data_IF_695425380855
#
_entry.id   IF_695425380855
#
_cell.length_a   1.000
_cell.length_b   1.000
_cell.length_c   1.000
_cell.angle_alpha   90.00
_cell.angle_beta   90.00
_cell.angle_gamma   90.00
#
_symmetry.space_group_name_H-M   'P 1'
#
loop_
_entity.id
_entity.type
_entity.pdbx_description
1 polymer ?
#
# COMPACT_ATOMS: atom_id res chain seq x y z
N UNK A 1 -22.45 13.47 19.45
CA UNK A 1 -20.94 13.30 19.67
C UNK A 1 -20.02 14.25 19.47
N UNK A 2 -18.61 14.43 19.90
CA UNK A 2 -17.62 15.15 20.02
C UNK A 2 -16.76 14.21 18.87
N UNK A 3 -16.36 14.70 17.84
CA UNK A 3 -15.74 13.97 16.89
C UNK A 3 -14.41 13.53 18.20
N UNK A 4 -14.07 13.80 18.68
CA UNK A 4 -12.92 13.31 19.68
C UNK A 4 -13.08 12.23 20.33
N UNK A 5 -14.40 12.45 20.99
CA UNK A 5 -15.04 10.94 21.63
C UNK A 5 -15.23 9.74 20.34
N UNK A 6 -15.37 10.29 19.31
CA UNK A 6 -15.63 9.30 18.57
C UNK A 6 -14.32 8.48 18.26
N UNK A 7 -13.15 9.21 17.59
CA UNK A 7 -11.92 8.91 17.43
C UNK A 7 -11.51 7.89 18.72
N UNK A 8 -11.62 8.59 20.05
CA UNK A 8 -11.28 7.81 20.71
C UNK A 8 -11.80 6.78 21.09
N UNK A 9 -13.09 6.30 21.21
CA UNK A 9 -14.02 5.01 20.93
C UNK A 9 -13.47 4.44 19.75
N UNK A 10 -13.19 4.91 18.69
CA UNK A 10 -12.51 4.11 17.35
C UNK A 10 -11.04 3.24 17.96
N UNK A 11 -10.53 4.42 18.24
CA UNK A 11 -8.98 3.75 18.72
C UNK A 11 -9.22 2.55 19.62
N UNK A 12 -9.92 2.64 20.81
CA UNK A 12 -10.30 1.54 21.94
C UNK A 12 -10.61 0.18 20.81
N UNK A 13 -12.08 0.42 20.23
CA UNK A 13 -12.13 -0.86 19.03
C UNK A 13 -10.51 -1.29 18.44
N UNK A 14 -10.02 -0.56 18.16
CA UNK A 14 -8.40 -1.54 16.91
C UNK A 14 -8.05 -1.90 17.93
N UNK A 15 -7.69 -1.03 19.65
CA UNK A 15 -6.38 -1.37 20.37
C UNK A 15 -6.98 -3.02 21.22
N UNK A 16 -8.16 -2.91 21.59
CA UNK A 16 -8.68 -4.41 21.87
C UNK A 16 -8.97 -5.49 20.93
N UNK A 17 -8.83 -5.12 19.80
CA UNK A 17 -8.93 -5.70 18.56
C UNK A 17 -7.24 -6.64 18.66
N UNK A 18 -6.44 -5.52 18.75
CA UNK A 18 -4.91 -5.75 18.44
C UNK A 18 -4.73 -6.62 19.75
N UNK A 19 -4.71 -6.38 20.69
CA UNK A 19 -4.71 -7.17 22.03
C UNK A 19 -5.05 -8.45 21.96
N UNK A 20 -6.26 -8.60 22.09
CA UNK A 20 -6.87 -9.75 21.73
C UNK A 20 -6.37 -10.87 20.33
N UNK A 21 -5.49 -10.30 19.52
CA UNK A 21 -4.93 -11.06 18.20
C UNK A 21 -3.33 -11.16 18.92
N UNK A 22 -2.92 -10.28 19.51
CA UNK A 22 -1.66 -10.32 20.25
C UNK A 22 -1.49 -11.81 21.41
N UNK A 23 -2.73 -12.11 21.98
CA UNK A 23 -2.26 -12.54 23.48
C UNK A 23 -1.46 -14.13 23.31
N UNK A 24 -1.25 -14.46 21.91
CA UNK A 24 -0.13 -15.77 22.34
C UNK A 24 1.48 -15.10 21.34
N UNK A 25 2.03 -14.12 21.86
CA UNK A 25 3.02 -13.57 21.97
C UNK A 25 3.97 -13.83 20.65
N UNK A 26 2.53 -14.04 19.63
CA UNK A 26 3.81 -14.28 17.80
C UNK A 26 3.09 -13.37 17.04
N UNK A 27 3.88 -12.48 16.32
CA UNK A 27 3.59 -11.85 15.42
C UNK A 27 2.52 -12.59 14.08
N UNK A 28 1.94 -11.77 14.34
CA UNK A 28 0.82 -12.33 12.82
C UNK A 28 0.57 -11.48 11.96
N UNK A 29 -0.48 -11.71 10.52
CA UNK A 29 -0.60 -10.45 9.78
C UNK A 29 -2.06 -10.06 10.29
N UNK A 30 -2.45 -10.84 11.09
CA UNK A 30 -4.02 -10.41 12.00
C UNK A 30 -3.52 -9.18 13.36
N UNK A 31 -2.61 -9.79 13.77
CA UNK A 31 -1.75 -8.54 15.16
C UNK A 31 -1.56 -7.28 14.42
N UNK A 32 -0.45 -7.33 13.57
CA UNK A 32 0.24 -6.35 12.63
C UNK A 32 -0.99 -5.40 11.08
N UNK A 33 -1.86 -5.66 11.55
CA UNK A 33 -2.85 -4.98 10.55
C UNK A 33 -3.98 -4.31 11.58
N UNK A 34 -4.63 -5.32 12.73
CA UNK A 34 -5.03 -4.42 13.68
C UNK A 34 -4.24 -3.68 14.13
N UNK A 35 -2.78 -3.24 14.88
CA UNK A 35 -1.84 -2.68 15.55
C UNK A 35 -1.50 -1.07 14.49
N UNK A 36 -1.50 -1.57 13.34
CA UNK A 36 -1.66 -0.60 12.14
C UNK A 36 -2.94 0.69 12.07
N UNK A 37 -4.04 -0.07 12.07
CA UNK A 37 -5.36 0.30 12.24
C UNK A 37 -5.35 1.44 13.71
N UNK A 38 -4.87 0.56 14.63
CA UNK A 38 -5.15 1.21 16.33
C UNK A 38 -3.87 2.55 15.85
N UNK A 39 -2.89 2.43 15.24
CA UNK A 39 -1.82 3.49 15.13
C UNK A 39 -2.59 4.83 14.83
N UNK A 40 -3.05 4.68 13.35
CA UNK A 40 -4.10 5.44 12.31
C UNK A 40 -5.33 6.16 13.15
N UNK A 41 -5.68 5.00 14.03
CA UNK A 41 -6.85 6.06 14.70
C UNK A 41 -6.44 6.87 16.20
N UNK A 42 -5.21 6.44 16.31
CA UNK A 42 -4.42 7.29 17.34
C UNK A 42 -3.93 8.37 16.70
N UNK A 43 -3.39 8.62 15.95
CA UNK A 43 -3.19 9.67 15.15
C UNK A 43 -4.21 10.63 14.52
N UNK A 44 -5.20 10.21 14.07
CA UNK A 44 -6.78 11.07 14.06
C UNK A 44 -6.64 11.33 15.71
N UNK A 45 -6.69 10.85 16.35
CA UNK A 45 -7.13 11.55 17.19
C UNK A 45 -6.48 12.94 17.79
N UNK A 46 -4.33 12.42 17.39
CA UNK A 46 -3.11 13.68 17.62
C UNK A 46 -4.01 14.60 16.88
N UNK A 47 -4.13 14.76 15.87
CA UNK A 47 -4.57 15.95 14.61
C UNK A 47 -5.42 16.40 15.21
N UNK A 48 -6.43 15.98 15.62
CA UNK A 48 -7.82 16.69 16.18
C UNK A 48 -7.51 17.13 17.74
N UNK A 49 -6.88 16.88 18.49
CA UNK A 49 -6.82 17.39 19.55
C UNK A 49 -5.74 18.19 20.01
N UNK A 50 -5.11 18.59 18.51
CA UNK A 50 -3.53 19.31 18.37
C UNK A 50 -4.25 20.69 17.48
N UNK A 51 -5.22 20.58 17.09
CA UNK A 51 -5.34 21.94 16.36
C UNK A 51 -5.58 21.84 14.64
N UNK A 52 -4.68 20.34 14.74
CA UNK A 52 -3.57 20.39 13.44
C UNK A 52 -4.84 20.33 11.96
N UNK A 53 -6.09 19.55 12.34
CA UNK A 53 -7.11 19.18 11.26
C UNK A 53 -7.45 20.38 11.05
N UNK A 54 -8.17 21.85 11.65
CA UNK A 54 -8.91 22.23 11.61
C UNK A 54 -7.91 23.67 11.01
N UNK A 55 -6.79 23.94 11.48
CA UNK A 55 -5.61 24.73 10.97
C UNK A 55 -5.58 24.81 9.39
N UNK A 56 -5.18 22.91 9.05
CA UNK A 56 -5.21 22.54 7.81
C UNK A 56 -6.37 22.98 6.70
N UNK A 57 -7.46 22.36 6.95
CA UNK A 57 -8.86 21.76 6.16
C UNK A 57 -9.46 23.20 6.58
N UNK A 58 -9.40 24.01 7.33
CA UNK A 58 -10.55 24.60 7.91
C UNK A 58 -11.83 24.41 7.91
N UNK A 59 -12.16 22.88 8.57
CA UNK A 59 -12.96 22.40 9.19
C UNK A 59 -13.31 22.29 10.62
N UNK A 60 -14.60 22.71 10.82
CA UNK A 60 -14.95 22.76 12.33
C UNK A 60 -15.02 21.24 12.92
N UNK A 61 -14.00 21.21 13.77
CA UNK A 61 -14.11 19.98 14.10
C UNK A 61 -15.05 19.52 15.61
N UNK A 62 -15.10 20.52 16.12
CA UNK A 62 -16.33 20.59 17.15
C UNK A 62 -17.97 20.41 16.70
N UNK A 63 -17.92 19.88 15.43
CA UNK A 63 -19.94 19.26 14.97
C UNK A 63 -19.72 18.36 15.70
N UNK A 64 -21.25 18.38 15.96
CA UNK A 64 -21.63 16.95 16.59
C UNK A 64 -21.93 15.72 15.41
N UNK A 65 -20.92 14.81 15.72
CA UNK A 65 -21.43 13.43 14.13
C UNK A 65 -22.08 12.33 14.97
N UNK A 66 -22.30 11.30 13.80
CA UNK A 66 -22.69 10.08 14.66
C UNK A 66 -21.55 9.17 14.84
N UNK A 67 -21.76 8.54 15.42
CA UNK A 67 -20.45 7.35 15.85
C UNK A 67 -20.63 6.35 14.86
N UNK A 68 -21.60 6.13 13.81
CA UNK A 68 -22.11 4.74 13.18
C UNK A 68 -20.97 4.95 11.77
N UNK A 69 -20.28 5.84 11.45
CA UNK A 69 -18.91 5.44 10.25
C UNK A 69 -17.54 4.83 10.58
N UNK A 70 -17.33 5.36 12.13
CA UNK A 70 -16.69 4.36 13.04
C UNK A 70 -16.73 3.21 13.11
N UNK A 71 -17.94 2.62 13.32
CA UNK A 71 -18.69 1.60 13.45
C UNK A 71 -18.49 0.95 11.97
N UNK A 72 -18.58 0.95 10.94
CA UNK A 72 -19.00 0.56 9.96
C UNK A 72 -17.37 0.44 9.52
N UNK A 73 -16.16 1.42 9.68
CA UNK A 73 -14.87 0.86 9.46
C UNK A 73 -14.27 -0.03 10.15
N UNK A 74 -14.72 -0.03 11.28
CA UNK A 74 -14.05 -1.22 12.52
C UNK A 74 -14.52 -2.34 11.95
N UNK A 75 -16.21 -2.97 11.28
CA UNK A 75 -16.15 -4.41 11.52
C UNK A 75 -16.00 -4.23 10.01
N UNK A 76 -15.92 -3.48 9.08
CA UNK A 76 -15.45 -3.67 7.57
C UNK A 76 -14.09 -4.29 7.66
N UNK A 77 -12.86 -3.89 8.68
CA UNK A 77 -11.35 -3.97 8.53
C UNK A 77 -11.48 -5.54 9.05
N UNK A 78 -12.21 -5.36 10.13
CA UNK A 78 -12.13 -6.97 11.30
C UNK A 78 -12.76 -7.90 9.70
N UNK A 79 -13.85 -7.72 9.27
CA UNK A 79 -14.45 -8.92 8.35
C UNK A 79 -13.15 -8.89 7.29
N UNK A 80 -12.04 -8.09 7.21
CA UNK A 80 -10.97 -7.83 5.61
C UNK A 80 -9.90 -8.69 5.95
N UNK A 81 -9.62 -8.41 7.41
CA UNK A 81 -8.00 -8.87 8.38
C UNK A 81 -8.83 -10.30 8.68
N UNK A 82 -9.82 -11.14 9.00
CA UNK A 82 -10.28 -12.39 9.22
C UNK A 82 -9.51 -13.58 8.76
N UNK A 83 -9.18 -13.31 7.25
CA UNK A 83 -8.77 -14.29 6.39
C UNK A 83 -7.17 -14.79 6.87
N UNK A 84 -6.92 -13.74 6.91
CA UNK A 84 -5.13 -13.72 7.23
C UNK A 84 -4.93 -14.62 8.81
N UNK A 85 -5.94 -15.23 9.72
CA UNK A 85 -5.79 -15.63 10.78
C UNK A 85 -5.26 -16.83 10.72
N UNK A 86 -5.32 -17.78 9.20
CA UNK A 86 -5.22 -19.16 8.79
C UNK A 86 -3.72 -18.78 8.05
N UNK A 87 -3.03 -17.41 8.11
CA UNK A 87 -1.69 -17.63 7.38
C UNK A 87 -0.73 -17.15 8.19
N UNK A 88 -0.09 -18.43 8.84
CA UNK A 88 0.60 -18.55 9.68
C UNK A 88 2.41 -19.14 8.72
N UNK A 89 3.61 -19.28 9.49
CA UNK A 89 4.56 -19.44 9.14
C UNK A 89 4.05 -21.37 9.24
N UNK A 90 3.30 -21.99 10.12
CA UNK A 90 3.58 -23.32 10.23
C UNK A 90 2.77 -23.68 9.18
N UNK A 91 1.55 -22.70 8.47
CA UNK A 91 0.58 -23.56 7.65
C UNK A 91 1.29 -22.91 6.02
N UNK A 92 2.39 -23.09 5.42
CA UNK A 92 3.24 -22.99 4.41
C UNK A 92 4.03 -24.41 4.21
N UNK A 93 3.91 -24.33 2.87
CA UNK A 93 4.46 -25.48 2.14
C UNK A 93 5.92 -25.27 1.95
N UNK A 94 6.83 -25.97 2.18
CA UNK A 94 7.88 -25.00 1.88
C UNK A 94 8.79 -25.91 0.73
N UNK A 95 7.90 -27.32 0.90
CA UNK A 95 8.75 -28.52 -0.21
C UNK A 95 8.47 -28.16 -1.88
N UNK A 96 7.71 -27.12 -1.84
CA UNK A 96 6.97 -27.08 -3.28
C UNK A 96 7.65 -26.25 -4.57
N UNK A 97 8.62 -25.68 -3.60
CA UNK A 97 9.16 -24.47 -4.37
C UNK A 97 10.03 -24.84 -5.54
N UNK A 98 9.85 -24.60 -6.98
CA UNK A 98 10.62 -24.88 -7.66
C UNK A 98 12.18 -24.06 -8.17
N UNK A 99 13.27 -24.63 -7.74
CA UNK A 99 14.51 -23.84 -7.93
C UNK A 99 15.66 -24.68 -8.79
N UNK A 100 15.34 -24.51 -10.08
CA UNK A 100 15.62 -25.10 -11.17
C UNK A 100 16.67 -24.17 -12.17
N UNK A 101 16.59 -24.68 -12.89
CA UNK A 101 18.00 -23.82 -14.01
C UNK A 101 17.07 -22.38 -14.76
N UNK A 102 15.84 -22.56 -15.07
CA UNK A 102 14.97 -22.01 -15.46
C UNK A 102 14.92 -20.78 -14.71
N UNK A 103 14.11 -21.16 -13.60
CA UNK A 103 14.17 -20.28 -12.41
C UNK A 103 15.23 -19.12 -11.84
N UNK A 104 16.43 -19.93 -12.17
CA UNK A 104 17.46 -19.04 -11.92
C UNK A 104 18.14 -17.98 -13.28
N UNK A 105 17.41 -18.48 -14.23
CA UNK A 105 17.75 -17.73 -15.60
C UNK A 105 16.51 -16.63 -15.02
N UNK A 106 15.48 -16.79 -15.19
CA UNK A 106 14.31 -15.84 -14.79
C UNK A 106 14.81 -14.75 -14.42
N UNK A 107 15.07 -14.92 -12.81
CA UNK A 107 16.28 -14.03 -11.80
C UNK A 107 16.84 -13.28 -11.70
N UNK A 108 17.81 -13.83 -13.09
CA UNK A 108 19.53 -13.14 -13.63
C UNK A 108 18.73 -12.35 -14.47
N UNK A 109 17.52 -12.57 -15.60
CA UNK A 109 17.14 -11.48 -16.56
C UNK A 109 16.39 -10.07 -15.56
N UNK A 110 15.83 -10.94 -14.39
CA UNK A 110 15.25 -9.80 -13.59
C UNK A 110 16.49 -9.28 -13.18
N UNK A 111 16.92 -9.42 -12.54
CA UNK A 111 18.44 -8.48 -12.41
C UNK A 111 18.79 -7.67 -13.11
N UNK A 112 18.84 -7.71 -14.09
CA UNK A 112 19.81 -6.99 -15.34
C UNK A 112 18.25 -5.80 -15.67
N UNK A 113 17.38 -6.12 -15.52
CA UNK A 113 15.99 -5.17 -16.10
C UNK A 113 16.13 -4.20 -14.54
N UNK A 114 16.08 -4.77 -13.42
CA UNK A 114 15.65 -4.17 -12.34
C UNK A 114 17.34 -3.32 -12.12
N UNK A 115 18.46 -3.71 -12.57
CA UNK A 115 19.36 -3.06 -12.36
C UNK A 115 19.36 -1.64 -13.31
N UNK A 116 19.14 -1.73 -14.37
CA UNK A 116 18.53 -0.87 -15.40
C UNK A 116 17.96 0.35 -15.13
N UNK A 117 16.59 -0.35 -14.90
CA UNK A 117 15.63 0.59 -13.98
C UNK A 117 15.88 1.24 -12.42
N UNK A 118 16.84 0.69 -12.34
CA UNK A 118 17.25 1.38 -10.58
C UNK A 118 18.49 2.49 -11.54
N UNK A 119 18.90 2.59 -11.84
CA UNK A 119 20.07 3.56 -12.65
C UNK A 119 19.24 4.45 -13.40
N UNK A 120 18.32 3.85 -14.07
CA UNK A 120 17.52 4.77 -14.21
C UNK A 120 16.89 6.27 -13.15
N UNK A 121 15.70 5.51 -12.12
CA UNK A 121 15.61 5.76 -11.66
C UNK A 121 16.56 6.92 -10.22
N UNK A 122 17.27 6.58 -10.44
CA UNK A 122 18.73 7.32 -9.77
C UNK A 122 19.18 8.22 -10.48
N UNK A 123 19.38 8.21 -11.61
CA UNK A 123 19.32 9.54 -12.62
C UNK A 123 18.02 10.68 -12.53
N UNK A 124 16.79 9.90 -12.17
CA UNK A 124 16.39 11.42 -12.38
C UNK A 124 15.73 11.58 -10.94
N UNK A 125 16.09 10.54 -9.92
CA UNK A 125 16.24 11.64 -8.27
C UNK A 125 16.88 12.26 -8.25
N UNK A 126 18.45 12.47 -8.94
CA UNK A 126 19.06 13.33 -9.08
C UNK A 126 18.44 14.67 -9.58
N UNK A 127 17.81 14.56 -10.70
CA UNK A 127 17.25 15.53 -11.54
C UNK A 127 16.41 16.11 -10.51
N UNK A 128 15.37 15.28 -9.85
CA UNK A 128 14.28 15.74 -9.46
C UNK A 128 15.12 16.45 -8.02
N UNK A 129 15.95 15.96 -7.32
CA UNK A 129 16.57 16.95 -6.41
C UNK A 129 17.74 18.53 -6.70
N UNK A 130 17.80 18.28 -7.93
CA UNK A 130 17.83 19.95 -8.55
C UNK A 130 17.36 20.67 -9.05
N UNK A 131 15.49 20.25 -9.54
CA UNK A 131 14.46 21.27 -9.62
C UNK A 131 13.89 21.10 -8.18
N UNK A 132 13.96 20.77 -7.22
CA UNK A 132 13.10 20.83 -6.21
C UNK A 132 12.53 19.67 -6.00
N UNK A 133 11.92 19.62 -5.14
CA UNK A 133 10.82 18.64 -4.46
C UNK A 133 9.51 18.75 -4.40
N UNK A 134 9.34 20.38 -4.14
CA UNK A 134 7.86 20.87 -4.33
C UNK A 134 7.37 20.85 -5.95
N UNK A 135 8.23 21.36 -7.02
CA UNK A 135 7.80 20.97 -8.30
C UNK A 135 7.42 19.87 -9.02
N UNK A 136 8.46 18.92 -8.52
CA UNK A 136 8.09 17.80 -8.78
C UNK A 136 6.85 16.95 -8.62
N UNK A 137 6.47 17.25 -6.95
CA UNK A 137 5.36 17.04 -6.54
C UNK A 137 4.00 18.32 -7.43
N UNK A 138 4.25 18.70 -7.37
CA UNK A 138 3.25 19.25 -8.42
C UNK A 138 3.13 19.00 -9.35
N UNK A 139 4.17 18.89 -10.61
CA UNK A 139 3.78 18.18 -11.59
C UNK A 139 3.46 16.50 -11.66
N UNK A 140 3.90 15.77 -10.70
CA UNK A 140 3.25 14.51 -10.47
C UNK A 140 1.62 14.71 -9.72
N UNK A 141 1.08 15.55 -8.89
CA UNK A 141 -0.08 15.13 -7.78
C UNK A 141 -1.05 16.22 -8.59
N UNK A 142 -0.81 16.99 -9.51
CA UNK A 142 -1.27 18.24 -9.65
C UNK A 142 -1.73 18.08 -11.42
N UNK A 143 -0.55 18.16 -12.14
CA UNK A 143 -0.65 18.20 -13.68
C UNK A 143 -0.66 16.84 -14.45
N UNK A 144 -0.07 15.82 -13.06
CA UNK A 144 0.35 14.61 -13.99
C UNK A 144 1.09 14.35 -14.73
N UNK A 145 1.88 15.52 -15.02
CA UNK A 145 3.02 15.82 -16.40
C UNK A 145 4.16 15.08 -15.52
N UNK A 146 4.87 14.55 -14.20
CA UNK A 146 6.07 14.28 -13.96
C UNK A 146 6.91 13.42 -14.75
N UNK A 147 5.84 12.63 -16.30
CA UNK A 147 6.77 11.77 -16.54
C UNK A 147 7.24 12.56 -18.15
N UNK A 148 6.69 13.61 -18.58
CA UNK A 148 6.44 14.47 -19.71
C UNK A 148 7.78 15.55 -19.10
N UNK A 149 8.41 15.68 -17.58
CA UNK A 149 9.11 16.77 -17.01
C UNK A 149 10.45 15.70 -16.96
N UNK A 150 10.62 14.10 -16.68
CA UNK A 150 11.53 13.39 -16.79
C UNK A 150 12.24 13.09 -17.67
N UNK A 151 11.21 12.85 -19.16
CA UNK A 151 11.71 12.09 -19.97
C UNK A 151 11.41 12.97 -21.36
N UNK A 152 10.58 14.09 -21.13
CA UNK A 152 10.23 15.05 -21.85
C UNK A 152 9.20 14.46 -22.93
N UNK A 153 9.42 14.72 -24.51
CA UNK A 153 8.21 13.59 -25.27
C UNK A 153 8.58 12.62 -25.79
N UNK A 154 9.55 11.79 -24.85
CA UNK A 154 10.06 10.29 -25.66
C UNK A 154 9.25 9.41 -25.18
N UNK A 155 8.39 9.01 -25.98
CA UNK A 155 7.39 8.10 -25.76
C UNK A 155 7.72 6.51 -25.63
N UNK A 156 8.90 6.29 -25.93
CA UNK A 156 9.72 5.14 -26.15
C UNK A 156 10.10 5.19 -24.43
N UNK A 157 10.92 5.96 -23.82
CA UNK A 157 11.08 5.82 -22.28
C UNK A 157 10.06 6.09 -21.53
N UNK A 158 8.98 6.64 -21.38
CA UNK A 158 7.60 6.54 -20.89
C UNK A 158 7.04 5.25 -20.65
N UNK A 159 7.11 4.55 -22.04
CA UNK A 159 6.46 3.22 -21.62
C UNK A 159 7.10 2.15 -21.27
N UNK A 160 8.79 2.38 -21.97
CA UNK A 160 9.90 1.47 -20.90
C UNK A 160 9.40 1.50 -19.86
N UNK A 161 9.28 2.71 -18.45
CA UNK A 161 9.27 3.15 -17.44
C UNK A 161 8.30 2.69 -16.83
N UNK A 162 6.98 2.77 -17.74
CA UNK A 162 5.69 2.22 -17.29
C UNK A 162 5.37 0.54 -17.19
N UNK A 163 5.79 -0.06 -18.20
CA UNK A 163 6.25 -1.33 -18.62
C UNK A 163 7.11 -1.80 -16.99
N UNK A 164 8.11 -0.76 -16.97
CA UNK A 164 9.34 -1.55 -15.67
C UNK A 164 8.27 -1.45 -14.02
N UNK A 165 7.31 -0.45 -14.16
CA UNK A 165 6.79 -0.05 -12.86
C UNK A 165 5.88 -1.26 -12.66
N UNK A 166 5.06 -1.78 -14.29
CA UNK A 166 4.20 -2.93 -14.03
C UNK A 166 4.79 -4.21 -13.72
N UNK A 167 5.86 -4.51 -14.41
CA UNK A 167 7.26 -5.45 -13.75
C UNK A 167 7.24 -5.63 -12.65
N UNK A 168 7.76 -4.59 -12.21
CA UNK A 168 8.63 -4.51 -10.70
C UNK A 168 7.10 -4.89 -9.24
N UNK A 169 5.91 -4.36 -9.90
CA UNK A 169 5.00 -4.35 -9.03
C UNK A 169 4.36 -6.08 -8.91
N UNK A 170 3.98 -6.80 -10.45
CA UNK A 170 3.52 -7.82 -10.36
C UNK A 170 4.77 -9.06 -9.79
N UNK A 171 6.16 -8.89 -10.44
CA UNK A 171 7.23 -9.89 -10.18
C UNK A 171 8.17 -9.94 -8.71
N UNK A 172 8.13 -8.59 -8.46
CA UNK A 172 8.86 -8.43 -6.79
C UNK A 172 7.76 -9.50 -5.62
N UNK A 173 6.88 -9.48 -5.60
CA UNK A 173 6.12 -10.62 -4.77
C UNK A 173 6.85 -12.04 -4.78
N UNK A 174 7.05 -12.27 -5.96
CA UNK A 174 7.67 -13.65 -6.32
C UNK A 174 9.01 -13.80 -5.77
N UNK A 175 9.61 -12.71 -6.32
CA UNK A 175 11.46 -12.93 -6.01
C UNK A 175 11.15 -12.38 -4.55
N UNK A 176 10.88 -11.85 -4.06
CA UNK A 176 11.11 -11.60 -2.44
C UNK A 176 10.79 -12.97 -1.79
N UNK A 177 9.72 -13.52 -2.08
CA UNK A 177 9.57 -15.04 -1.93
C UNK A 177 10.98 -16.11 -2.29
N UNK A 178 11.19 -16.13 -3.35
CA UNK A 178 12.30 -16.94 -3.81
C UNK A 178 13.29 -16.94 -3.11
N UNK A 179 13.89 -15.11 -2.83
CA UNK A 179 14.75 -14.59 -2.05
C UNK A 179 15.07 -15.54 -0.32
N UNK A 180 14.12 -14.88 -0.09
CA UNK A 180 14.04 -15.47 1.63
C UNK A 180 13.48 -16.98 1.44
N UNK A 181 13.49 -17.60 0.51
CA UNK A 181 13.22 -18.89 0.71
C UNK A 181 14.28 -19.63 0.44
N UNK A 182 14.93 -19.40 -0.83
CA UNK A 182 16.27 -19.98 -0.97
C UNK A 182 17.32 -19.66 -0.13
N UNK A 183 17.22 -18.57 0.68
CA UNK A 183 17.98 -18.12 1.86
C UNK A 183 17.72 -19.27 2.59
N UNK A 184 16.38 -19.54 3.51
CA UNK A 184 16.44 -20.31 4.21
C UNK A 184 16.43 -21.75 4.32
N UNK A 185 16.44 -22.22 2.91
CA UNK A 185 16.87 -23.51 2.19
C UNK A 185 17.90 -24.26 1.31
N UNK A 186 19.18 -22.67 1.81
CA UNK A 186 20.43 -22.93 1.46
C UNK A 186 20.68 -23.16 0.14
N UNK A 187 19.35 -23.01 -0.95
CA UNK A 187 19.45 -22.72 -1.90
C UNK A 187 20.07 -21.66 -3.15
N UNK A 188 20.00 -20.34 -2.77
CA UNK A 188 20.71 -19.33 -2.95
C UNK A 188 21.36 -18.69 -1.65
N UNK A 189 23.11 -18.54 -2.20
CA UNK A 189 24.10 -17.65 -1.54
C UNK A 189 23.22 -16.51 -0.71
N UNK A 190 23.67 -16.21 0.17
CA UNK A 190 23.35 -15.14 1.30
C UNK A 190 23.47 -13.96 0.33
N UNK A 191 24.94 -13.84 -0.53
CA UNK A 191 25.01 -12.29 -1.26
C UNK A 191 23.54 -12.21 -2.20
N UNK A 192 23.43 -13.30 -3.19
CA UNK A 192 22.65 -12.96 -4.07
C UNK A 192 21.09 -13.08 -3.40
N UNK A 193 20.76 -13.54 -2.55
CA UNK A 193 19.46 -13.50 -1.86
C UNK A 193 19.72 -12.00 -1.12
N UNK A 194 20.29 -11.07 -0.41
CA UNK A 194 20.79 -9.58 -0.37
C UNK A 194 20.80 -9.24 -2.11
N UNK A 195 21.23 -9.19 -2.77
CA UNK A 195 21.65 -8.68 -4.21
C UNK A 195 19.89 -8.60 -4.46
N UNK A 196 18.94 -9.23 -4.52
CA UNK A 196 17.75 -9.78 -5.40
C UNK A 196 17.09 -8.56 -4.05
N UNK A 197 16.65 -8.94 -2.71
CA UNK A 197 16.22 -8.07 -2.11
C UNK A 197 16.64 -6.55 -2.34
N UNK A 198 17.99 -6.22 -1.84
CA UNK A 198 18.56 -4.95 -1.99
C UNK A 198 17.86 -4.38 -3.73
N UNK A 199 17.82 -4.79 -4.74
CA UNK A 199 17.05 -3.96 -6.16
C UNK A 199 16.09 -3.60 -6.39
N UNK A 200 14.53 -5.10 -5.24
CA UNK A 200 13.77 -4.20 -5.24
C UNK A 200 13.52 -3.08 -4.36
N UNK A 201 14.59 -3.21 -3.10
CA UNK A 201 14.35 -2.19 -2.05
C UNK A 201 14.88 -0.79 -2.67
N UNK A 202 15.97 -0.80 -3.72
CA UNK A 202 16.86 0.72 -4.18
C UNK A 202 15.64 1.14 -5.25
N UNK A 203 15.41 0.07 -6.29
CA UNK A 203 14.51 0.38 -7.46
C UNK A 203 13.30 1.13 -7.29
N UNK A 204 12.85 0.71 -6.15
CA UNK A 204 11.85 1.49 -5.19
C UNK A 204 11.84 2.59 -4.25
N UNK A 205 12.88 2.86 -4.06
CA UNK A 205 13.18 3.74 -3.12
C UNK A 205 13.64 5.32 -4.25
N UNK A 206 14.87 4.39 -5.46
CA UNK A 206 14.98 5.81 -5.85
C UNK A 206 13.76 6.25 -6.98
N UNK A 207 12.95 5.09 -7.33
CA UNK A 207 11.42 5.79 -7.73
C UNK A 207 10.90 6.78 -6.81
N UNK A 208 10.75 6.78 -5.71
CA UNK A 208 10.14 7.77 -5.01
C UNK A 208 10.63 8.45 -4.73
N UNK A 209 12.13 8.57 -4.51
CA UNK A 209 13.35 9.87 -4.96
C UNK A 209 12.39 10.91 -5.53
N UNK A 210 12.48 9.90 -6.99
CA UNK A 210 12.47 10.47 -8.31
C UNK A 210 10.75 11.59 -8.81
N UNK A 211 9.95 11.07 -7.76
CA UNK A 211 8.58 11.90 -7.87
C UNK A 211 8.10 12.58 -6.52
N UNK A 212 9.38 12.56 -5.59
CA UNK A 212 9.15 13.06 -4.15
C UNK A 212 7.94 12.50 -3.68
N UNK A 213 7.88 11.02 -3.51
CA UNK A 213 6.35 10.21 -2.96
C UNK A 213 6.71 9.77 -1.92
N UNK A 214 6.32 10.30 -0.55
CA UNK A 214 6.42 9.22 0.52
C UNK A 214 5.60 8.57 0.88
N UNK A 215 4.76 8.27 -0.22
CA UNK A 215 3.69 6.98 0.25
C UNK A 215 4.03 5.71 -0.55
N UNK A 216 5.20 5.77 -1.88
CA UNK A 216 6.14 4.86 -1.99
C UNK A 216 6.34 4.36 -1.32
N UNK A 217 7.28 4.83 -0.46
CA UNK A 217 8.66 4.74 0.49
C UNK A 217 7.90 3.69 1.67
N UNK A 218 6.59 4.16 2.07
CA UNK A 218 6.00 3.72 2.79
C UNK A 218 5.26 1.92 2.89
N UNK A 219 5.43 2.16 1.47
CA UNK A 219 4.64 1.35 1.02
C UNK A 219 5.77 0.02 0.54
N UNK A 220 6.82 0.43 0.18
CA UNK A 220 8.22 -0.55 0.19
C UNK A 220 8.52 -1.41 1.66
N UNK A 221 8.27 -0.54 2.76
CA UNK A 221 8.35 -0.83 4.20
C UNK A 221 7.44 -1.88 4.18
N UNK A 222 6.28 -1.93 4.03
CA UNK A 222 5.13 -2.84 4.34
C UNK A 222 4.73 -3.85 3.65
N UNK A 223 5.68 -4.16 2.25
CA UNK A 223 6.35 -5.27 1.48
C UNK A 223 7.06 -6.24 1.82
N UNK A 224 7.81 -5.48 2.90
CA UNK A 224 9.22 -6.44 3.15
C UNK A 224 8.43 -6.97 5.02
N UNK A 225 7.68 -5.96 5.24
CA UNK A 225 7.28 -6.67 6.81
C UNK A 225 6.28 -7.67 6.61
N UNK A 226 5.45 -8.00 5.22
CA UNK A 226 4.94 -8.73 5.14
C UNK A 226 5.40 -9.94 4.64
N UNK A 227 6.42 -10.19 4.03
CA UNK A 227 7.15 -11.19 3.91
C UNK A 227 8.47 -11.64 5.41
N UNK A 228 9.01 -10.83 5.92
CA UNK A 228 9.36 -11.20 6.96
C UNK A 228 8.72 -11.46 8.33
N UNK A 229 7.42 -11.14 8.20
CA UNK A 229 6.58 -11.62 8.92
C UNK A 229 6.05 -13.05 8.94
N UNK A 230 6.35 -13.91 7.87
CA UNK A 230 5.70 -15.42 7.31
C UNK A 230 7.21 -15.64 7.97
N UNK A 231 8.74 -15.15 7.21
CA UNK A 231 9.47 -16.23 6.93
C UNK A 231 10.62 -16.16 7.82
N UNK A 232 10.17 -14.94 9.08
CA UNK A 232 11.13 -14.56 10.41
C UNK A 232 11.30 -15.74 11.05
N UNK A 233 10.47 -16.45 11.69
CA UNK A 233 10.77 -17.95 12.09
C UNK A 233 11.32 -18.52 12.18
N UNK A 234 11.77 -19.04 10.60
CA UNK A 234 12.53 -19.87 10.02
C UNK A 234 13.89 -19.73 9.69
N UNK A 235 14.29 -18.21 10.00
CA UNK A 235 15.93 -17.51 10.10
C UNK A 235 16.33 -18.27 11.34
N UNK A 236 17.65 -18.94 11.10
CA UNK A 236 18.57 -18.98 11.48
C UNK A 236 19.12 -17.73 12.69
N UNK A 237 19.37 -18.09 13.51
CA UNK A 237 19.89 -16.83 14.90
C UNK A 237 20.52 -15.83 13.73
N UNK A 238 21.88 -15.89 13.19
CA UNK A 238 22.70 -14.79 12.56
C UNK A 238 21.95 -14.26 11.11
N UNK A 239 21.41 -14.68 10.65
CA UNK A 239 20.12 -13.93 10.05
C UNK A 239 19.06 -13.41 10.51
N UNK A 240 18.51 -13.50 11.12
CA UNK A 240 17.89 -12.96 11.87
C UNK A 240 18.37 -11.83 12.49
N UNK A 241 19.99 -11.56 13.18
CA UNK A 241 19.99 -10.43 13.33
C UNK A 241 20.67 -9.28 12.46
N UNK A 242 20.89 -9.88 11.49
CA UNK A 242 21.69 -9.24 10.28
C UNK A 242 19.65 -7.98 9.58
N UNK A 243 18.92 -9.18 9.37
CA UNK A 243 17.49 -8.81 8.84
C UNK A 243 17.46 -7.61 10.30
N UNK A 244 17.35 -7.57 11.15
CA UNK A 244 17.02 -7.04 12.70
C UNK A 244 17.82 -5.47 12.02
N UNK A 245 18.85 -6.19 11.86
CA UNK A 245 20.02 -4.49 11.99
C UNK A 245 19.40 -4.17 10.26
N UNK A 246 19.53 -4.70 9.27
CA UNK A 246 18.78 -4.00 8.00
C UNK A 246 17.88 -2.81 7.96
N UNK A 247 16.68 -3.97 8.83
CA UNK A 247 15.35 -3.32 9.03
C UNK A 247 15.35 -1.94 10.09
N UNK A 248 16.46 -2.20 10.99
CA UNK A 248 16.19 -0.87 11.33
C UNK A 248 16.78 0.23 10.76
N UNK A 249 17.95 0.32 9.96
CA UNK A 249 18.84 1.32 9.19
C UNK A 249 17.78 1.27 7.95
N UNK A 250 17.19 0.60 7.21
CA UNK A 250 15.84 0.52 6.80
C UNK A 250 14.78 1.89 6.79
N UNK A 251 14.36 1.32 7.91
CA UNK A 251 13.49 2.57 8.38
C UNK A 251 14.22 3.73 8.91
N UNK A 252 15.27 3.62 9.41
CA UNK A 252 15.90 5.13 9.59
C UNK A 252 16.07 5.97 8.76
N UNK A 253 16.56 5.41 7.38
CA UNK A 253 16.49 6.01 6.13
C UNK A 253 15.29 6.47 5.59
N UNK A 254 14.23 5.85 5.54
CA UNK A 254 12.95 6.33 5.17
C UNK A 254 12.17 7.10 6.10
N UNK A 255 12.35 6.94 7.29
CA UNK A 255 11.60 8.13 7.97
C UNK A 255 12.37 9.42 8.32
N UNK A 256 13.89 9.30 7.88
CA UNK A 256 14.73 10.95 7.47
C UNK A 256 14.65 11.11 6.36
N UNK A 257 14.06 10.63 5.39
CA UNK A 257 13.98 11.34 4.03
C UNK A 257 12.51 11.33 3.57
N UNK A 258 11.68 10.63 4.37
CA UNK A 258 10.14 11.09 4.36
C UNK A 258 10.13 12.67 5.22
N UNK A 259 10.83 12.74 5.93
CA UNK A 259 11.12 13.92 7.05
C UNK A 259 11.77 14.97 6.28
N UNK A 260 12.55 15.31 5.39
CA UNK A 260 13.38 16.06 4.34
C UNK A 260 12.78 16.15 3.08
N UNK A 261 11.89 15.42 2.94
CA UNK A 261 10.58 15.38 1.73
C UNK A 261 9.74 16.70 2.47
N UNK A 262 9.27 16.25 3.66
CA UNK A 262 8.29 17.56 4.68
C UNK A 262 8.75 18.39 4.73
N UNK A 263 9.94 18.76 4.85
CA UNK A 263 10.81 19.59 4.94
C UNK A 263 10.50 20.77 3.81
N UNK A 264 11.28 19.91 2.68
CA UNK A 264 10.92 20.50 1.33
C UNK A 264 9.83 21.21 0.66
N UNK A 265 8.62 20.48 1.18
CA UNK A 265 7.57 20.68 0.34
C UNK A 265 6.79 21.81 1.19
N UNK A 266 7.18 21.82 2.65
CA UNK A 266 6.74 22.94 3.35
C UNK A 266 7.28 24.45 3.87
N UNK A 267 8.47 24.51 2.91
CA UNK A 267 9.47 25.39 2.82
C UNK A 267 8.62 26.89 2.21
N UNK A 268 7.43 26.90 2.09
CA UNK A 268 6.58 27.71 1.30
C UNK A 268 5.57 27.77 2.29
N UNK A 269 5.05 26.99 2.63
CA UNK A 269 3.53 26.85 3.49
C UNK A 269 4.04 27.85 5.40
N UNK A 270 3.62 28.64 4.99
CA UNK A 270 3.03 29.08 6.37
C UNK A 270 2.67 28.36 7.55
N UNK A 271 1.47 27.29 7.56
CA UNK A 271 0.53 26.74 8.26
C UNK A 271 0.99 25.40 8.39
N UNK A 272 1.59 24.87 8.44
CA UNK A 272 2.25 23.11 8.33
C UNK A 272 3.26 23.34 8.44
N UNK A 273 4.38 22.54 9.56
CA UNK A 273 5.16 21.79 9.99
C UNK A 273 5.67 20.41 9.44
N UNK A 274 6.57 20.08 8.92
CA UNK A 274 6.98 18.86 8.45
C UNK A 274 6.50 17.64 9.44
N UNK A 275 5.88 18.04 10.78
CA UNK A 275 5.79 16.47 11.54
C UNK A 275 4.47 16.89 11.40
N UNK A 276 3.68 17.86 11.35
CA UNK A 276 2.24 18.15 11.49
C UNK A 276 1.17 17.60 10.41
N UNK A 277 2.44 17.32 8.80
CA UNK A 277 1.98 17.05 7.35
C UNK A 277 2.38 15.44 7.13
N UNK A 278 3.54 14.92 8.49
CA UNK A 278 3.74 13.34 8.26
C UNK A 278 2.38 12.94 9.04
N UNK A 279 1.83 13.84 10.37
CA UNK A 279 0.75 13.86 11.65
C UNK A 279 -0.62 13.65 10.93
N UNK A 280 -0.50 14.34 9.71
CA UNK A 280 -1.98 14.31 8.87
C UNK A 280 -1.93 12.85 7.86
N UNK A 281 -1.15 12.78 7.14
CA UNK A 281 -0.78 11.68 6.59
C UNK A 281 -1.36 10.19 7.19
N UNK A 282 -1.22 9.97 7.92
CA UNK A 282 -1.64 9.07 9.31
C UNK A 282 -2.62 9.15 9.82
N UNK A 283 -3.34 10.49 10.11
CA UNK A 283 -4.07 10.39 11.16
C UNK A 283 -5.35 10.94 10.19
N UNK A 284 -5.44 11.79 9.37
CA UNK A 284 -6.85 12.51 8.35
C UNK A 284 -7.80 11.48 8.08
N UNK A 285 -7.43 10.34 7.85
CA UNK A 285 -8.38 10.06 6.96
C UNK A 285 -10.05 9.25 7.73
N UNK A 286 -9.74 9.02 8.84
CA UNK A 286 -10.71 8.66 10.00
C UNK A 286 -11.92 10.37 10.58
N UNK A 287 -11.01 10.95 10.53
CA UNK A 287 -11.85 12.31 10.97
C UNK A 287 -12.56 12.89 9.88
N UNK A 288 -12.05 12.68 8.27
CA UNK A 288 -12.51 13.12 7.15
C UNK A 288 -13.56 12.19 7.12
N UNK A 289 -13.91 10.58 7.43
CA UNK A 289 -15.05 10.01 6.92
C UNK A 289 -16.10 10.13 8.10
N UNK A 290 -16.12 10.88 9.20
CA UNK A 290 -17.27 11.33 9.57
C UNK A 290 -17.21 12.63 9.64
N UNK A 291 -16.68 13.53 9.06
CA UNK A 291 -17.28 15.13 8.77
C UNK A 291 -17.38 15.49 7.95
N UNK A 292 -16.37 14.59 6.85
CA UNK A 292 -16.38 15.29 5.38
C UNK A 292 -17.91 14.15 4.34
N UNK A 293 -17.52 12.97 4.56
CA UNK A 293 -18.40 11.92 4.12
C UNK A 293 -19.63 11.42 4.35
N UNK A 294 -19.48 11.43 5.92
CA UNK A 294 -20.90 10.32 6.50
C UNK A 294 -22.01 11.13 5.76
N UNK A 295 -23.08 11.02 5.27
CA UNK A 295 -24.70 11.29 4.97
C UNK A 295 -24.17 12.38 4.39
N UNK A 296 -23.00 12.95 3.87
CA UNK A 296 -22.83 14.29 2.71
C UNK A 296 -22.92 13.81 1.35
N UNK A 297 -22.76 12.05 0.60
CA UNK A 297 -22.51 11.98 -0.19
C UNK A 297 -23.86 11.99 -1.04
N UNK A 298 -23.89 13.00 -2.15
CA UNK A 298 -25.24 13.58 -2.56
C UNK A 298 -26.12 12.32 -3.75
N UNK A 299 -24.77 12.12 -4.38
CA UNK A 299 -25.04 11.24 -5.53
C UNK A 299 -23.76 10.16 -5.59
N UNK A 300 -23.90 8.53 -5.85
CA UNK A 300 -22.99 7.76 -5.87
C UNK A 300 -22.54 7.17 -7.30
N UNK A 301 -21.08 7.65 -7.67
CA UNK A 301 -20.98 7.33 -9.36
C UNK A 301 -21.40 5.72 -9.89
N UNK A 302 -21.16 4.81 -8.98
CA UNK A 302 -21.73 2.96 -8.86
C UNK A 302 -20.85 2.43 -9.64
N UNK A 303 -19.41 2.90 -9.65
CA UNK A 303 -17.98 2.35 -10.26
C UNK A 303 -17.52 3.21 -11.25
N UNK A 304 -17.84 3.80 -12.07
CA UNK A 304 -17.71 4.87 -13.36
C UNK A 304 -16.45 5.46 -12.49
N UNK A 305 -16.33 5.90 -11.33
CA UNK A 305 -15.39 6.66 -10.96
C UNK A 305 -14.24 6.05 -10.54
N UNK A 306 -14.13 4.79 -10.06
CA UNK A 306 -13.08 4.03 -9.50
C UNK A 306 -12.70 3.11 -10.74
N UNK A 307 -13.76 2.83 -11.29
CA UNK A 307 -13.20 2.10 -12.52
C UNK A 307 -13.43 2.61 -14.21
N UNK A 308 -13.23 3.61 -14.56
CA UNK A 308 -13.64 4.68 -15.58
C UNK A 308 -13.49 3.77 -16.85
N UNK A 309 -12.07 3.12 -16.87
CA UNK A 309 -11.89 2.61 -17.96
C UNK A 309 -13.09 0.89 -18.47
N UNK A 310 -13.68 0.55 -17.08
CA UNK A 310 -14.38 -0.64 -17.21
C UNK A 310 -15.92 -0.10 -18.15
N UNK A 311 -16.21 0.78 -17.73
CA UNK A 311 -17.70 2.06 -18.28
C UNK A 311 -16.65 2.31 -20.05
N UNK A 312 -15.82 2.78 -20.06
CA UNK A 312 -15.24 3.33 -21.35
C UNK A 312 -15.85 4.77 -20.69
N UNK A 313 -15.48 4.94 -19.74
CA UNK A 313 -15.72 6.64 -19.42
C UNK A 313 -14.20 7.09 -19.95
N UNK A 314 -13.65 8.17 -21.02
CA UNK A 314 -12.95 8.91 -20.82
C UNK A 314 -13.07 9.96 -20.59
N UNK A 315 -12.59 10.87 -19.46
CA UNK A 315 -12.24 11.76 -18.43
C UNK A 315 -11.11 12.92 -19.60
N UNK A 316 -12.31 13.70 -20.59
CA UNK A 316 -11.54 15.21 -20.87
C UNK A 316 -11.06 16.01 -20.04
N UNK A 317 -10.32 15.30 -18.65
CA UNK A 317 -10.39 16.28 -17.98
C UNK A 317 -9.09 16.71 -18.40
N UNK A 318 -8.33 18.14 -18.55
CA UNK A 318 -7.14 18.79 -19.24
C UNK A 318 -6.32 18.52 -18.02
N UNK A 319 -6.37 18.31 -16.59
CA UNK A 319 -5.56 17.90 -15.54
C UNK A 319 -5.74 17.22 -14.49
N UNK A 320 -5.68 16.51 -13.72
CA UNK A 320 -6.07 15.54 -12.26
C UNK A 320 -7.33 16.31 -11.67
N UNK A 321 -6.57 17.50 -11.41
CA UNK A 321 -7.59 18.36 -10.90
C UNK A 321 -8.89 18.88 -11.25
N UNK A 322 -8.63 18.98 -12.48
CA UNK A 322 -10.29 18.64 -13.35
C UNK A 322 -11.39 17.68 -13.32
N UNK A 323 -10.64 16.44 -12.92
CA UNK A 323 -11.43 15.06 -13.00
C UNK A 323 -11.70 15.20 -11.29
N UNK A 324 -10.89 15.52 -10.36
CA UNK A 324 -11.26 15.51 -9.24
C UNK A 324 -12.70 16.79 -8.70
N UNK A 325 -12.20 17.82 -9.49
CA UNK A 325 -13.74 19.13 -9.48
C UNK A 325 -14.91 18.59 -9.72
N UNK A 326 -14.55 17.44 -10.91
CA UNK A 326 -15.88 16.90 -11.78
C UNK A 326 -16.57 15.99 -10.70
N UNK A 327 -16.09 15.16 -10.23
CA UNK A 327 -16.29 14.60 -8.81
C UNK A 327 -16.92 14.66 -7.82
N UNK A 328 -16.14 15.79 -7.16
CA UNK A 328 -16.39 16.68 -5.80
C UNK A 328 -18.25 17.40 -6.45
N UNK A 329 -18.41 17.64 -7.61
CA UNK A 329 -19.28 18.24 -7.71
C UNK A 329 -20.44 17.54 -8.79
N UNK A 330 -20.62 16.15 -8.82
CA UNK A 330 -21.01 14.95 -8.64
C UNK A 330 -21.41 14.31 -7.36
N UNK A 331 -20.48 14.10 -6.89
CA UNK A 331 -21.34 13.06 -5.02
C UNK A 331 -20.63 14.21 -4.00
N UNK A 332 -21.09 15.45 -4.48
CA UNK A 332 -21.36 16.54 -3.43
C UNK A 332 -19.51 16.70 -2.10
N UNK A 333 -19.01 15.90 -2.36
CA UNK A 333 -17.50 15.30 -0.89
C UNK A 333 -16.54 15.79 -1.69
N UNK A 334 -15.94 16.30 -1.23
CA UNK A 334 -13.98 16.16 -1.65
C UNK A 334 -13.71 15.00 -1.82
N UNK A 335 -13.62 13.76 -3.27
CA UNK A 335 -12.82 13.13 -3.73
C UNK A 335 -11.57 12.76 -3.13
N UNK A 336 -10.69 13.52 -3.30
CA UNK A 336 -9.02 13.40 -3.48
C UNK A 336 -8.33 13.42 -1.89
N UNK A 337 -8.83 13.88 -1.08
CA UNK A 337 -8.55 13.78 0.46
C UNK A 337 -8.72 12.22 0.94
N UNK A 338 -7.93 11.73 2.53
CA UNK A 338 -7.54 10.74 2.27
C UNK A 338 -9.08 10.09 3.33
N UNK A 339 -9.23 9.06 2.99
CA UNK A 339 -11.08 8.50 3.22
C UNK A 339 -10.99 7.09 3.73
N UNK A 340 -9.63 6.29 3.70
CA UNK A 340 -9.80 4.96 3.63
C UNK A 340 -10.60 4.40 2.66
N UNK A 341 -10.13 2.93 2.27
CA UNK A 341 -11.08 2.09 1.22
C UNK A 341 -12.17 2.13 1.35
N UNK A 342 -13.28 2.10 2.89
CA UNK A 342 -14.55 1.67 3.52
C UNK A 342 -14.91 3.38 2.87
N UNK A 343 -14.42 4.57 3.08
CA UNK A 343 -14.88 5.54 2.30
C UNK A 343 -15.00 5.67 1.25
N UNK A 344 -14.11 5.38 0.58
CA UNK A 344 -14.36 5.32 -1.32
C UNK A 344 -15.16 4.32 -1.44
N UNK A 345 -15.53 3.24 -0.79
CA UNK A 345 -16.45 2.53 -1.14
C UNK A 345 -17.53 2.85 -1.17
N UNK A 346 -18.34 3.79 0.28
CA UNK A 346 -19.09 4.44 0.76
C UNK A 346 -19.45 5.39 -0.40
N UNK A 347 -18.78 6.41 -0.94
CA UNK A 347 -18.80 7.32 -1.71
C UNK A 347 -19.51 6.72 -3.05
N UNK A 348 -18.50 5.78 -3.21
CA UNK A 348 -19.00 4.65 -4.77
C UNK A 348 -20.11 4.33 -4.60
N UNK A 349 -20.63 3.69 -3.66
CA UNK A 349 -21.91 2.48 -3.69
C UNK A 349 -22.85 3.00 -2.39
N UNK A 350 -22.59 3.75 -1.56
CA UNK A 350 -23.76 3.88 -0.17
C UNK A 350 -22.90 2.66 0.33
N UNK A 351 -23.87 2.53 1.48
CA UNK A 351 -23.20 1.59 2.43
C UNK A 351 -24.53 0.08 2.44
N UNK A 352 -24.91 -0.11 2.33
CA UNK A 352 -25.37 -1.55 1.71
C UNK A 352 -24.41 -2.19 0.99
N UNK A 353 -24.41 -1.67 -0.37
CA UNK A 353 -23.15 -2.06 -1.45
C UNK A 353 -21.88 -2.44 -1.16
N UNK A 354 -21.16 -1.72 -0.40
CA UNK A 354 -20.31 -1.04 -0.04
C UNK A 354 -19.99 -2.38 1.12
N UNK A 355 -20.57 -2.20 1.99
CA UNK A 355 -20.24 -3.66 2.85
C UNK A 355 -20.80 -5.09 2.10
N UNK A 356 -21.67 -4.95 1.03
CA UNK A 356 -21.50 -6.29 0.29
C UNK A 356 -20.32 -6.54 -0.38
N UNK A 357 -19.55 -5.57 -0.76
CA UNK A 357 -18.45 -5.46 -2.11
C UNK A 357 -17.15 -6.02 -0.58
N UNK A 358 -17.52 -5.33 0.37
CA UNK A 358 -16.13 -5.93 1.44
C UNK A 358 -16.16 -7.05 1.71
N UNK A 359 -17.72 -7.62 2.25
CA UNK A 359 -17.97 -9.40 2.76
C UNK A 359 -17.29 -10.07 1.13
N UNK A 360 -17.89 -9.57 -0.13
CA UNK A 360 -17.51 -10.89 -0.98
C UNK A 360 -15.88 -10.86 -1.06
N UNK A 361 -15.38 -9.74 -1.06
CA UNK A 361 -13.59 -9.68 -1.02
C UNK A 361 -12.76 -10.74 0.09
N UNK A 362 -13.69 -10.03 1.65
CA UNK A 362 -13.20 -10.96 2.26
C UNK A 362 -13.20 -12.67 2.11
N UNK A 363 -14.40 -13.10 1.57
CA UNK A 363 -14.98 -14.38 1.89
C UNK A 363 -14.29 -14.88 0.34
N UNK A 364 -13.81 -14.26 -0.87
CA UNK A 364 -12.81 -14.99 -1.94
C UNK A 364 -11.49 -15.14 -1.08
N UNK A 365 -11.44 -14.34 -0.49
CA UNK A 365 -9.54 -14.66 -0.10
C UNK A 365 -9.94 -15.40 1.23
N UNK A 366 -10.54 -15.59 1.89
CA UNK A 366 -10.65 -16.79 2.98
C UNK A 366 -11.07 -17.69 2.51
N UNK A 367 -11.76 -18.19 1.58
CA UNK A 367 -11.61 -19.26 0.92
C UNK A 367 -10.29 -19.96 0.11
N UNK A 368 -10.27 -18.65 -0.94
CA UNK A 368 -8.54 -18.96 -1.73
C UNK A 368 -7.42 -19.10 -0.39
N UNK A 369 -7.39 -18.29 0.82
CA UNK A 369 -6.38 -19.04 1.41
C UNK A 369 -6.96 -20.25 2.53
N UNK A 370 -8.26 -20.78 2.66
CA UNK A 370 -8.43 -21.82 3.10
C UNK A 370 -8.09 -22.12 4.49
N UNK A 371 -8.02 -23.08 4.80
CA UNK A 371 -7.70 -23.52 6.30
C UNK A 371 -6.18 -24.45 6.66
N UNK A 372 -5.97 -25.30 5.50
CA UNK A 372 -4.95 -26.17 5.12
C UNK A 372 -4.09 -25.19 5.24
N UNK A 373 -2.48 -26.14 4.29
CA UNK A 373 -1.05 -25.96 4.08
C UNK A 373 -1.23 -24.97 2.58
N UNK A 374 -0.87 -23.96 3.54
CA UNK A 374 -0.56 -22.60 2.21
C UNK A 374 0.02 -22.95 1.01
N UNK A 375 0.04 -23.05 0.07
CA UNK A 375 1.18 -23.39 -1.21
C UNK A 375 1.29 -22.04 -1.37
N UNK A 376 2.95 -22.22 -2.16
CA UNK A 376 3.84 -20.98 -2.12
C UNK A 376 3.26 -20.20 -3.48
N UNK A 377 2.49 -20.81 -4.95
CA UNK A 377 1.91 -19.91 -5.46
C UNK A 377 0.85 -19.07 -5.29
N UNK A 378 0.37 -19.71 -3.90
CA UNK A 378 -0.64 -18.50 -3.27
C UNK A 378 -0.18 -16.86 -2.69
N UNK A 379 1.06 -16.85 -2.25
CA UNK A 379 1.87 -16.05 -1.51
C UNK A 379 1.64 -14.50 -2.36
N UNK A 380 1.93 -14.58 -3.29
CA UNK A 380 1.84 -13.26 -3.92
C UNK A 380 0.21 -12.56 -3.77
N UNK A 381 -0.76 -13.64 -4.27
CA UNK A 381 -2.23 -13.17 -4.51
C UNK A 381 -2.32 -12.50 -2.86
N UNK A 382 -2.09 -13.34 -1.85
CA UNK A 382 -2.21 -12.81 -0.11
C UNK A 382 -1.04 -11.80 0.14
N UNK A 383 -0.41 -11.55 -0.39
CA UNK A 383 0.34 -10.56 -0.40
C UNK A 383 -0.27 -9.10 -1.24
N UNK A 384 -1.02 -9.36 -2.27
CA UNK A 384 -1.63 -7.91 -3.02
C UNK A 384 -3.11 -8.01 -2.47
N UNK A 385 -3.79 -9.20 -1.53
CA UNK A 385 -4.80 -8.70 -0.53
C UNK A 385 -3.88 -7.90 0.63
N UNK A 386 -3.20 -8.39 1.25
CA UNK A 386 -2.84 -7.75 2.27
C UNK A 386 -2.15 -5.76 1.99
N UNK A 387 -1.36 -5.86 0.77
CA UNK A 387 -1.44 -4.42 0.13
C UNK A 387 -2.60 -3.43 0.21
N UNK A 388 -3.60 -4.03 -0.78
CA UNK A 388 -4.90 -3.82 -0.45
C UNK A 388 -5.35 -3.21 0.83
N UNK A 389 -5.19 -3.96 2.00
CA UNK A 389 -5.80 -3.33 3.08
C UNK A 389 -4.73 -2.31 3.62
N UNK A 390 -3.47 -2.54 3.67
CA UNK A 390 -2.56 -1.42 4.44
C UNK A 390 -2.72 -0.32 3.60
N UNK A 391 -2.53 -0.34 2.16
CA UNK A 391 -2.66 1.17 1.52
C UNK A 391 -4.47 1.60 1.80
N UNK A 392 -5.12 0.97 1.84
CA UNK A 392 -6.61 1.37 2.09
C UNK A 392 -7.18 2.45 3.03
N UNK A 393 -5.83 2.69 3.60
CA UNK A 393 -5.96 4.45 4.94
C UNK A 393 -6.49 5.46 3.82
N UNK A 394 -5.56 5.33 2.65
CA UNK A 394 -5.50 6.23 1.51
C UNK A 394 -6.97 6.06 0.78
N UNK A 395 -7.24 5.45 0.28
CA UNK A 395 -8.46 5.15 -0.08
C UNK A 395 -8.57 3.73 -0.91
N UNK A 396 -8.95 3.62 -2.33
CA UNK A 396 -9.15 2.27 -2.92
C UNK A 396 -8.07 2.78 -4.27
N UNK A 397 -6.57 2.41 -3.71
CA UNK A 397 -6.03 2.75 -4.87
C UNK A 397 -5.81 1.89 -5.80
N UNK A 398 -6.39 0.47 -5.60
CA UNK A 398 -6.41 -1.10 -7.29
C UNK A 398 -7.54 -0.14 -8.42
N UNK A 399 -7.93 0.94 -8.50
CA UNK A 399 -8.79 0.82 -9.21
C UNK A 399 -8.51 1.37 -10.31
N UNK A 400 -7.05 1.87 -10.51
CA UNK A 400 -6.41 2.08 -11.90
C UNK A 400 -5.89 0.60 -12.79
N UNK A 401 -6.24 1.06 -14.09
CA UNK A 401 -5.88 -0.04 -15.30
C UNK A 401 -4.42 -0.72 -14.97
N UNK A 402 -3.69 -0.40 -14.65
CA UNK A 402 -2.07 0.04 -14.66
C UNK A 402 -2.48 -1.40 -13.04
N UNK A 403 -2.98 -1.04 -11.84
CA UNK A 403 -3.31 -2.32 -10.82
C UNK A 403 -4.03 -3.60 -11.33
N UNK A 404 -5.12 -3.18 -12.44
CA UNK A 404 -6.07 -4.38 -13.15
C UNK A 404 -4.54 -5.64 -14.05
N UNK A 405 -3.76 -4.99 -14.73
CA UNK A 405 -2.78 -5.32 -15.52
C UNK A 405 -2.01 -6.10 -14.26
N UNK A 406 -1.64 -5.64 -13.41
CA UNK A 406 -0.50 -5.87 -11.93
C UNK A 406 -1.39 -7.36 -11.36
N UNK A 407 -2.59 -7.29 -11.24
CA UNK A 407 -3.44 -8.84 -10.63
C UNK A 407 -3.44 -9.61 -11.59
N UNK A 408 -3.62 -9.20 -13.01
CA UNK A 408 -3.84 -10.50 -14.12
C UNK A 408 -2.40 -11.41 -13.85
N UNK A 409 -1.51 -9.96 -14.06
CA UNK A 409 0.20 -10.57 -14.03
C UNK A 409 0.18 -11.36 -12.62
N UNK A 410 0.00 -11.09 -11.72
CA UNK A 410 0.25 -12.20 -10.73
C UNK A 410 -0.53 -13.14 -10.51
N UNK A 411 -2.11 -13.11 -11.30
CA UNK A 411 -2.34 -14.75 -11.33
C UNK A 411 -2.29 -15.56 -12.16
N UNK A 412 -1.87 -15.13 -13.60
CA UNK A 412 -1.06 -15.45 -14.47
C UNK A 412 0.31 -16.47 -13.74
N UNK A 413 1.01 -15.51 -13.37
CA UNK A 413 2.63 -16.11 -12.84
C UNK A 413 1.88 -17.02 -11.63
N UNK A 414 1.79 -16.87 -10.83
CA UNK A 414 0.27 -17.74 -9.86
C UNK A 414 0.26 -19.10 -10.29
N UNK A 415 -0.87 -19.03 -11.65
CA UNK A 415 -1.15 -20.02 -12.36
C UNK A 415 -0.04 -21.24 -12.69
N UNK A 416 0.93 -20.39 -13.44
CA UNK A 416 2.46 -21.21 -14.21
C UNK A 416 2.92 -22.03 -12.75
N UNK A 417 3.37 -20.97 -11.75
CA UNK A 417 3.77 -21.86 -10.81
C UNK A 417 3.32 -23.22 -9.75
N UNK A 418 1.92 -22.85 -9.64
CA UNK A 418 0.89 -23.92 -9.53
C UNK A 418 0.96 -25.42 -10.20
N UNK A 419 0.93 -25.10 -11.23
CA UNK A 419 1.30 -26.15 -12.31
C UNK A 419 2.99 -27.39 -12.30
N UNK A 420 3.41 -25.92 -12.13
CA UNK A 420 4.94 -26.25 -11.91
C UNK A 420 5.11 -27.22 -11.03
N UNK A 421 4.42 -26.56 -9.51
CA UNK A 421 4.55 -27.11 -8.21
C UNK A 421 4.19 -28.61 -8.57
N UNK A 422 2.97 -28.75 -9.00
CA UNK A 422 2.15 -30.13 -9.69
C UNK A 422 2.34 -30.89 -10.29
N UNK A 423 3.29 -31.34 -11.27
CA UNK A 423 4.34 -31.68 -11.68
C UNK A 423 5.55 -32.67 -11.45
N UNK A 424 5.34 -31.86 -10.42
CA UNK A 424 7.26 -32.65 -9.53
C UNK A 424 6.38 -33.51 -8.39
N UNK A 425 5.06 -33.84 -8.24
CA UNK A 425 4.40 -34.34 -7.51
C UNK A 425 3.89 -36.12 -7.30
N UNK A 426 4.03 -36.09 -9.27
CA UNK A 426 3.62 -37.41 -9.94
C UNK A 426 4.91 -37.89 -10.49
#
# INVERSE_FOLDING_TARGET
>A
MTILVCLVLNFLLYFFASNRYGRKGKMSLTYTLSVYYAFVAFMGIVICSTGIYEAVLSINYNKEIDFSPYIYCFVSIMVLIYPFRNVTYKTIKWDEIPYNNTVKWILNIWIIITSLYMMLNFSNALVASQMGYDSMYEAFAVDGSAQKLLYGNNFFLIKFVNFNINLMNSFSPFVMCYSLYGLISKKISQSRAFLLLGLIFFSKFFSALAIGSRGNLFFVFWSFAFYIIIFYPHLNFSLKRKFKKIGVVSFSVVAFYSVLISIARLAHSDSETPLTSVARYFGECFPNLGLQFWNQVTMHPYGTRLFPYIFGIEYNAESVQDGYAFWKTFTGVPVLIFKTIFGDLYIEFGLPIALAIILIIALIFYFFIGRGKIHFWKLALIYWYFDLIIQGIFGFNKDGWSNFIVLIAILIVSFIVKIYTQKKQI
#
